data_IF_396402237823
#
_entry.id   IF_396402237823
#
_cell.length_a   1.000
_cell.length_b   1.000
_cell.length_c   1.000
_cell.angle_alpha   90.00
_cell.angle_beta   90.00
_cell.angle_gamma   90.00
#
_symmetry.space_group_name_H-M   'P 1'
#
loop_
_entity.id
_entity.type
_entity.pdbx_description
1 polymer ?
#
# COMPACT_ATOMS: atom_id res chain seq x y z
N UNK A 1 -31.99 -12.71 3.56
CA UNK A 1 -31.38 -11.12 3.48
C UNK A 1 -30.02 -11.53 3.22
N UNK A 2 -29.47 -11.30 2.48
CA UNK A 2 -27.72 -11.00 2.10
C UNK A 2 -27.64 -10.00 2.52
N UNK A 3 -26.99 -10.04 4.12
CA UNK A 3 -26.34 -8.32 4.65
C UNK A 3 -25.34 -7.72 3.36
N UNK A 4 -25.49 -6.32 3.54
CA UNK A 4 -24.63 -5.49 2.55
C UNK A 4 -23.04 -5.84 2.71
N UNK A 5 -22.87 -6.11 3.80
CA UNK A 5 -21.27 -6.78 4.00
C UNK A 5 -20.95 -7.83 3.26
N UNK A 6 -21.81 -8.88 2.81
CA UNK A 6 -21.48 -10.08 2.03
C UNK A 6 -21.52 -9.52 0.39
N UNK A 7 -21.77 -8.49 0.04
CA UNK A 7 -21.79 -7.89 -0.74
C UNK A 7 -20.81 -7.39 -1.27
N UNK A 8 -20.09 -6.25 -0.47
CA UNK A 8 -18.80 -5.56 -0.37
C UNK A 8 -17.31 -7.03 -0.53
N UNK A 9 -17.40 -7.91 0.38
CA UNK A 9 -16.40 -8.74 0.43
C UNK A 9 -16.87 -9.54 -0.89
N UNK A 10 -17.84 -10.08 -1.75
CA UNK A 10 -17.94 -10.41 -3.16
C UNK A 10 -17.38 -9.82 -3.89
N UNK A 11 -17.93 -8.48 -4.03
CA UNK A 11 -17.24 -7.30 -4.95
C UNK A 11 -15.63 -7.00 -4.68
N UNK A 12 -15.29 -7.26 -3.60
CA UNK A 12 -13.73 -7.04 -3.45
C UNK A 12 -12.78 -8.37 -4.09
N UNK A 13 -13.64 -9.85 -3.77
CA UNK A 13 -12.65 -10.80 -4.21
C UNK A 13 -12.94 -10.81 -5.61
N UNK A 14 -14.55 -10.70 -6.16
CA UNK A 14 -14.39 -10.48 -7.93
C UNK A 14 -13.90 -9.43 -8.65
N UNK A 15 -13.23 -8.02 -8.08
CA UNK A 15 -11.98 -7.15 -8.41
C UNK A 15 -10.75 -7.72 -8.34
N UNK A 16 -10.46 -8.49 -7.12
CA UNK A 16 -8.98 -9.34 -7.50
C UNK A 16 -8.55 -10.14 -8.23
N UNK A 17 -9.98 -11.23 -8.01
CA UNK A 17 -10.19 -12.29 -9.87
C UNK A 17 -9.74 -11.35 -11.12
N UNK A 18 -10.60 -9.97 -11.20
CA UNK A 18 -10.89 -9.84 -12.29
C UNK A 18 -9.15 -8.81 -12.85
N UNK A 19 -8.56 -8.42 -11.70
CA UNK A 19 -7.62 -7.98 -11.84
C UNK A 19 -6.38 -9.34 -12.02
N UNK A 20 -6.35 -10.37 -11.29
CA UNK A 20 -5.67 -11.41 -11.94
C UNK A 20 -6.13 -11.91 -12.88
N UNK A 21 -7.06 -12.35 -13.60
CA UNK A 21 -7.74 -12.44 -14.52
C UNK A 21 -7.03 -11.74 -15.85
N UNK A 22 -6.94 -10.33 -15.68
CA UNK A 22 -6.82 -9.15 -16.59
C UNK A 22 -5.21 -8.97 -16.59
N UNK A 23 -4.15 -9.28 -15.84
CA UNK A 23 -2.97 -9.25 -15.70
C UNK A 23 -2.67 -10.84 -16.89
N UNK A 24 -3.23 -11.98 -16.71
CA UNK A 24 -3.06 -13.13 -17.29
C UNK A 24 -2.95 -13.00 -18.43
N UNK A 25 -4.03 -12.11 -19.03
CA UNK A 25 -4.79 -12.58 -20.51
C UNK A 25 -3.95 -11.39 -21.30
N UNK A 26 -3.31 -9.91 -20.34
CA UNK A 26 -2.24 -9.40 -21.19
C UNK A 26 -0.58 -9.54 -21.12
N UNK A 27 -0.35 -10.90 -20.18
CA UNK A 27 1.17 -11.49 -20.14
C UNK A 27 1.12 -12.55 -21.29
N UNK A 28 -0.20 -13.66 -21.89
CA UNK A 28 -0.27 -13.94 -23.04
C UNK A 28 -0.15 -13.36 -24.44
N UNK A 29 -1.06 -12.33 -24.55
CA UNK A 29 -0.68 -11.52 -25.85
C UNK A 29 -0.04 -10.83 -26.70
N UNK A 30 0.84 -10.28 -25.45
CA UNK A 30 1.55 -9.15 -26.63
C UNK A 30 2.58 -8.14 -25.14
N UNK A 31 3.81 -8.52 -25.51
CA UNK A 31 5.08 -7.58 -25.48
C UNK A 31 5.17 -6.36 -24.03
N UNK A 32 4.96 -7.19 -22.75
CA UNK A 32 5.78 -6.44 -21.77
C UNK A 32 6.90 -6.45 -21.64
N UNK A 33 7.64 -5.67 -21.73
CA UNK A 33 9.08 -6.70 -21.44
C UNK A 33 9.13 -5.92 -20.00
N UNK A 34 9.48 -6.58 -19.01
CA UNK A 34 9.72 -5.93 -17.51
C UNK A 34 10.97 -6.74 -17.30
N UNK A 35 11.85 -5.61 -16.76
CA UNK A 35 13.43 -5.60 -16.38
C UNK A 35 13.50 -6.49 -14.99
N UNK A 36 13.88 -7.28 -14.70
CA UNK A 36 13.83 -8.14 -13.20
C UNK A 36 15.81 -7.34 -12.73
N UNK A 37 15.72 -7.32 -11.61
CA UNK A 37 17.11 -7.04 -11.14
C UNK A 37 17.25 -7.65 -9.66
N UNK A 38 17.74 -8.76 -9.39
CA UNK A 38 18.19 -9.05 -8.23
C UNK A 38 19.64 -7.74 -7.72
N UNK A 39 19.05 -7.41 -6.26
CA UNK A 39 20.14 -6.54 -5.67
C UNK A 39 20.89 -7.19 -4.83
N UNK A 40 22.14 -6.59 -4.42
CA UNK A 40 23.21 -7.81 -3.76
C UNK A 40 22.56 -7.64 -2.61
N UNK A 41 21.63 -6.80 -1.80
CA UNK A 41 20.59 -6.61 -0.28
C UNK A 41 19.74 -7.91 -0.30
N UNK A 42 19.49 -8.42 -1.30
CA UNK A 42 18.17 -9.59 -1.47
C UNK A 42 17.13 -9.04 -1.90
N UNK A 43 16.75 -7.91 -2.29
CA UNK A 43 16.19 -7.26 -2.72
C UNK A 43 16.01 -7.54 -4.18
N UNK A 44 14.23 -7.54 -4.75
CA UNK A 44 13.95 -7.32 -6.47
C UNK A 44 12.91 -6.67 -6.66
N UNK A 45 14.15 -5.69 -7.74
CA UNK A 45 13.09 -5.30 -8.52
C UNK A 45 12.53 -5.50 -9.81
N UNK A 46 11.47 -5.10 -10.37
CA UNK A 46 10.36 -5.35 -11.49
C UNK A 46 10.56 -3.92 -12.06
N UNK A 47 10.93 -3.61 -13.17
CA UNK A 47 10.61 -2.18 -13.51
C UNK A 47 10.17 -2.68 -15.22
N UNK A 48 9.33 -1.56 -16.03
CA UNK A 48 8.86 -1.46 -17.11
C UNK A 48 8.48 0.24 -17.42
N UNK A 49 8.37 0.95 -18.70
CA UNK A 49 7.79 1.46 -18.94
C UNK A 49 7.25 2.84 -17.98
N UNK A 50 6.09 2.12 -17.33
CA UNK A 50 5.21 2.54 -16.46
C UNK A 50 5.92 2.53 -15.35
N UNK A 51 6.67 2.02 -14.63
CA UNK A 51 7.17 2.74 -13.41
C UNK A 51 8.27 1.59 -12.94
N UNK A 52 8.84 1.61 -11.87
CA UNK A 52 8.79 0.32 -10.41
C UNK A 52 8.42 -0.31 -9.26
N UNK A 53 9.03 -1.42 -8.99
CA UNK A 53 8.42 -1.52 -7.99
C UNK A 53 9.82 -2.15 -7.43
N UNK A 54 10.01 -2.53 -5.75
CA UNK A 54 11.16 -3.20 -5.36
C UNK A 54 10.48 -4.22 -4.06
N UNK A 55 10.64 -5.25 -3.82
CA UNK A 55 10.34 -6.56 -3.05
C UNK A 55 11.77 -6.73 -2.22
N UNK A 56 11.02 -7.63 -0.64
CA UNK A 56 12.46 -8.25 -0.11
C UNK A 56 12.61 -7.39 1.06
N UNK A 57 13.50 -8.48 2.01
CA UNK A 57 14.20 -7.50 3.38
C UNK A 57 14.74 -7.05 2.98
N UNK A 58 14.81 -5.25 3.14
CA UNK A 58 15.51 -4.57 2.73
C UNK A 58 15.18 -3.60 1.48
N UNK A 59 14.00 -3.76 0.83
CA UNK A 59 13.16 -2.73 0.40
C UNK A 59 13.40 -1.44 0.93
N UNK A 60 12.91 -0.19 0.00
CA UNK A 60 13.48 1.43 0.50
C UNK A 60 11.85 2.54 0.58
N UNK A 61 11.82 3.27 0.98
CA UNK A 61 10.53 3.94 0.57
C UNK A 61 10.94 4.40 -0.70
N UNK A 62 9.62 4.69 -1.59
CA UNK A 62 9.90 5.12 -3.32
C UNK A 62 10.46 6.22 -3.02
N UNK A 63 11.49 6.72 -3.63
CA UNK A 63 11.47 8.07 -4.44
C UNK A 63 10.62 8.31 -5.01
N UNK A 64 9.75 8.35 -5.33
CA UNK A 64 8.64 9.49 -5.16
C UNK A 64 7.82 9.71 -3.92
N UNK A 65 8.25 9.15 -2.54
CA UNK A 65 7.55 9.13 -1.99
C UNK A 65 7.42 10.60 -1.19
N UNK A 66 6.16 11.66 -1.58
CA UNK A 66 5.96 12.97 -0.89
C UNK A 66 6.52 13.27 0.39
N UNK A 67 7.77 14.15 0.38
CA UNK A 67 8.49 14.48 1.57
C UNK A 67 7.44 15.03 2.96
N UNK A 68 5.92 15.52 2.49
CA UNK A 68 4.62 16.12 2.99
C UNK A 68 3.79 14.60 3.68
N UNK A 69 4.19 13.14 3.44
CA UNK A 69 3.34 12.62 4.04
C UNK A 69 4.41 11.96 5.48
N UNK A 70 3.44 10.70 5.94
CA UNK A 70 4.67 10.53 6.95
C UNK A 70 5.35 9.27 6.57
N UNK A 71 6.35 9.16 7.13
CA UNK A 71 7.43 8.07 6.94
C UNK A 71 6.73 6.67 7.75
N UNK A 72 7.43 5.74 6.98
CA UNK A 72 6.67 4.03 7.64
C UNK A 72 7.04 4.15 9.53
N UNK A 73 6.78 3.70 9.80
CA UNK A 73 6.89 3.46 11.52
C UNK A 73 7.92 2.96 11.58
N UNK A 74 8.28 3.27 12.67
CA UNK A 74 9.71 3.57 13.16
C UNK A 74 10.01 1.84 13.75
N UNK A 75 11.35 1.22 13.70
CA UNK A 75 11.32 -0.20 13.39
C UNK A 75 10.60 -1.14 12.92
N UNK A 76 10.08 -0.80 11.69
CA UNK A 76 9.34 -1.43 9.97
C UNK A 76 10.40 -2.00 9.43
N UNK A 77 9.98 -3.31 8.97
CA UNK A 77 10.69 -3.86 7.69
C UNK A 77 10.07 -3.83 6.59
N UNK A 78 9.93 -2.68 5.56
CA UNK A 78 9.55 -2.68 4.18
C UNK A 78 10.09 -3.75 3.41
N UNK A 79 8.59 -4.88 3.20
CA UNK A 79 8.98 -5.67 2.07
C UNK A 79 8.26 -5.22 1.16
N UNK A 80 7.83 -4.18 0.33
CA UNK A 80 7.06 -3.22 -0.81
C UNK A 80 7.33 -2.38 -0.61
N UNK A 81 7.70 -1.75 -2.43
CA UNK A 81 7.59 -0.47 -2.26
C UNK A 81 7.33 -0.28 -3.90
N UNK A 82 6.35 0.67 -4.38
CA UNK A 82 6.14 1.06 -6.16
C UNK A 82 6.21 2.34 -5.99
N UNK A 83 6.30 2.67 -7.39
CA UNK A 83 6.04 4.29 -8.19
C UNK A 83 4.67 4.55 -8.76
N UNK A 84 3.82 3.27 -8.31
CA UNK A 84 2.22 3.26 -9.12
C UNK A 84 1.31 2.19 -8.15
N UNK A 85 0.20 2.62 -8.56
CA UNK A 85 -1.07 2.52 -7.71
C UNK A 85 -1.21 0.81 -8.29
N UNK A 86 -1.33 0.07 -7.75
CA UNK A 86 -1.48 -1.34 -8.64
C UNK A 86 -2.90 -1.70 -8.91
N UNK A 87 -3.75 -0.93 -7.87
CA UNK A 87 -5.61 -0.98 -8.60
C UNK A 87 -5.96 0.12 -9.30
N UNK A 88 -4.98 0.94 -9.77
CA UNK A 88 -5.50 2.36 -10.71
C UNK A 88 -4.35 2.57 -11.57
N UNK A 89 -3.50 1.49 -11.74
CA UNK A 89 -2.60 2.12 -12.64
C UNK A 89 -2.26 3.79 -12.53
N UNK A 90 -2.52 4.32 -12.04
CA UNK A 90 -1.91 5.62 -11.78
C UNK A 90 -0.52 5.61 -11.34
N UNK A 91 0.06 6.95 -11.79
CA UNK A 91 1.07 7.12 -10.84
C UNK A 91 0.76 7.20 -9.29
N UNK A 92 2.00 6.85 -8.73
CA UNK A 92 1.03 6.97 -7.30
C UNK A 92 2.35 6.33 -6.10
N UNK A 93 2.93 6.25 -5.13
CA UNK A 93 3.69 6.21 -4.20
C UNK A 93 3.07 5.03 -2.96
N UNK A 94 3.44 4.46 -3.44
CA UNK A 94 2.97 2.52 -2.25
C UNK A 94 3.83 2.10 -1.10
N UNK A 95 4.06 1.73 -0.40
CA UNK A 95 4.40 0.92 0.62
C UNK A 95 3.60 0.13 1.71
N UNK A 96 4.52 -1.01 1.00
CA UNK A 96 3.81 -2.43 2.45
C UNK A 96 5.08 -2.47 3.51
N UNK A 97 5.16 -2.64 4.69
CA UNK A 97 6.00 -3.04 5.65
C UNK A 97 5.56 -3.79 7.08
N UNK A 98 6.31 -4.43 7.27
CA UNK A 98 5.56 -5.10 8.75
C UNK A 98 6.10 -4.86 10.11
N UNK A 99 5.87 -4.45 11.03
CA UNK A 99 6.60 -4.22 12.59
C UNK A 99 6.07 -5.35 13.70
N UNK A 100 7.15 -5.74 14.32
CA UNK A 100 6.40 -6.58 15.16
C UNK A 100 6.16 -5.78 16.86
N UNK A 101 5.91 -6.61 17.53
CA UNK A 101 4.94 -5.64 19.00
C UNK A 101 4.84 -4.67 18.80
N UNK A 102 4.10 -4.70 18.28
CA UNK A 102 3.64 -2.78 18.64
C UNK A 102 2.15 -3.22 18.15
N UNK A 103 0.93 -1.99 18.89
CA UNK A 103 -0.08 -2.62 18.72
C UNK A 103 -0.70 -1.57 17.23
N UNK A 104 -1.50 -2.22 16.57
CA UNK A 104 -2.06 -1.29 15.17
C UNK A 104 -2.69 -0.29 15.84
N UNK A 105 -3.40 0.27 17.08
CA UNK A 105 -3.93 1.83 17.26
C UNK A 105 -2.50 2.96 17.45
N UNK A 106 -1.57 2.25 17.92
CA UNK A 106 -0.13 3.12 18.14
C UNK A 106 -0.12 3.53 16.53
N UNK A 107 0.21 2.71 15.83
CA UNK A 107 0.55 3.07 14.51
C UNK A 107 -0.28 3.63 13.97
N UNK A 108 -1.61 3.50 13.96
CA UNK A 108 -2.83 4.58 13.97
C UNK A 108 -2.97 5.82 13.98
N UNK A 109 -2.26 6.06 15.60
CA UNK A 109 -2.18 7.08 15.90
C UNK A 109 -0.85 7.92 15.68
N UNK A 110 0.29 7.49 15.31
CA UNK A 110 1.75 7.48 15.09
C UNK A 110 1.23 8.41 13.59
N UNK A 111 0.47 7.87 12.50
CA UNK A 111 -0.13 8.18 11.21
C UNK A 111 -0.82 9.60 11.12
N UNK A 112 -2.38 9.72 12.60
CA UNK A 112 -3.30 10.45 12.76
C UNK A 112 -2.52 12.17 13.00
N UNK A 113 -1.42 12.03 13.77
CA UNK A 113 -1.03 13.01 14.46
C UNK A 113 0.38 13.33 13.57
N UNK A 114 0.73 12.90 12.79
CA UNK A 114 2.06 12.76 11.74
C UNK A 114 1.38 14.06 10.47
N UNK A 115 -0.05 12.97 10.22
CA UNK A 115 -0.76 14.07 8.79
C UNK A 115 -1.32 14.85 9.07
N UNK A 116 -1.55 15.09 10.22
CA UNK A 116 -2.21 16.76 10.91
C UNK A 116 -1.05 17.17 11.34
N UNK A 117 -0.33 16.89 11.88
CA UNK A 117 1.16 18.21 11.78
C UNK A 117 1.46 18.46 10.64
N UNK A 118 1.26 17.63 9.31
CA UNK A 118 1.98 17.81 7.82
C UNK A 118 0.86 18.84 7.24
N UNK A 119 -0.37 18.85 7.68
CA UNK A 119 -1.37 19.71 7.09
C UNK A 119 -2.51 18.99 6.60
N UNK A 120 -2.43 17.64 6.24
CA UNK A 120 -3.71 16.85 5.72
C UNK A 120 -4.75 17.16 7.06
N UNK A 121 -5.83 17.18 6.10
CA UNK A 121 -6.64 16.30 6.84
C UNK A 121 -7.22 15.10 6.66
N UNK A 122 -7.94 14.95 8.12
CA UNK A 122 -8.47 13.08 8.60
C UNK A 122 -9.64 13.43 7.98
N UNK A 123 -9.62 12.34 6.57
CA UNK A 123 -11.35 12.14 6.04
C UNK A 123 -12.31 11.51 6.46
N UNK A 124 -11.39 10.13 6.98
CA UNK A 124 -12.00 9.30 7.86
C UNK A 124 -11.02 7.63 8.56
N UNK A 125 -11.58 7.30 9.71
CA UNK A 125 -11.00 5.91 10.18
C UNK A 125 -12.35 5.41 10.22
N UNK A 126 -11.80 3.93 9.81
CA UNK A 126 -12.92 2.94 10.26
C UNK A 126 -12.16 1.17 10.28
N UNK A 127 -12.93 0.89 11.60
CA UNK A 127 -12.82 -0.47 11.94
C UNK A 127 -13.18 -1.45 10.90
N UNK A 128 -11.96 -2.18 10.16
CA UNK A 128 -13.13 -3.33 9.42
C UNK A 128 -12.25 -4.69 9.47
N UNK A 129 -13.31 -5.89 10.17
CA UNK A 129 -12.61 -6.47 11.08
C UNK A 129 -11.83 -6.26 11.90
N UNK A 130 -10.44 -6.80 11.69
CA UNK A 130 -9.28 -6.94 12.59
C UNK A 130 -8.33 -5.68 11.87
N UNK A 131 -8.43 -4.81 10.82
CA UNK A 131 -8.08 -3.95 10.37
C UNK A 131 -8.49 -2.27 10.51
N UNK A 132 -7.40 -1.66 10.74
CA UNK A 132 -7.45 -0.21 10.89
C UNK A 132 -7.57 0.73 9.76
N UNK A 133 -8.33 1.04 9.05
CA UNK A 133 -8.21 1.97 7.96
C UNK A 133 -8.35 3.01 8.05
N UNK A 134 -7.15 3.86 7.24
CA UNK A 134 -7.55 5.44 8.07
C UNK A 134 -7.34 6.55 6.11
N UNK A 135 -7.75 7.52 6.25
CA UNK A 135 -7.50 8.14 4.99
C UNK A 135 -7.56 9.47 5.66
N UNK A 136 -6.63 10.39 4.47
CA UNK A 136 -6.49 11.93 4.62
C UNK A 136 -6.21 12.69 3.64
N UNK A 137 -6.20 14.01 3.21
CA UNK A 137 -6.77 14.58 2.01
C UNK A 137 -5.72 15.58 2.73
N UNK A 138 -4.95 16.15 1.20
CA UNK A 138 -4.55 17.40 1.21
C UNK A 138 -4.65 17.75 -0.32
N UNK A 139 -5.02 19.41 -0.19
CA UNK A 139 -5.44 19.81 -1.47
C UNK A 139 -6.17 18.66 -2.38
N UNK A 140 -5.86 18.55 -3.60
CA UNK A 140 -6.17 17.12 -4.93
C UNK A 140 -5.91 15.79 -4.23
N UNK A 141 -5.08 15.95 -3.60
CA UNK A 141 -4.40 14.28 -3.16
C UNK A 141 -5.07 13.67 -2.05
N UNK A 142 -5.11 12.07 -2.13
CA UNK A 142 -5.53 11.44 -1.40
C UNK A 142 -4.31 10.34 -0.85
N UNK A 143 -4.46 10.21 0.81
CA UNK A 143 -3.60 9.45 1.18
C UNK A 143 -3.76 8.50 2.17
N UNK A 144 -4.08 7.09 1.65
CA UNK A 144 -5.07 5.82 2.50
C UNK A 144 -3.47 4.84 3.06
N UNK A 145 -4.08 4.36 4.56
CA UNK A 145 -3.67 3.55 5.16
C UNK A 145 -4.15 2.36 5.27
N UNK A 146 -3.77 1.14 5.39
CA UNK A 146 -4.40 0.40 5.56
C UNK A 146 -3.18 -0.35 6.72
N UNK A 147 -3.88 -0.96 8.47
CA UNK A 147 -3.22 -1.69 9.48
C UNK A 147 -3.62 -2.67 9.39
N UNK A 148 -3.07 -4.06 9.50
CA UNK A 148 -3.48 -5.13 9.74
C UNK A 148 -2.89 -5.76 10.74
N UNK A 149 -3.41 -6.61 11.82
CA UNK A 149 -2.49 -7.50 12.64
C UNK A 149 -2.94 -8.65 12.37
N UNK A 150 -1.19 -9.35 12.01
CA UNK A 150 -1.64 -10.88 11.80
C UNK A 150 -0.96 -11.30 12.90
N UNK A 151 -1.21 -12.75 13.36
CA UNK A 151 -1.15 -13.42 14.43
C UNK A 151 0.33 -13.45 14.97
N UNK A 152 0.85 -13.63 16.44
CA UNK A 152 1.92 -13.25 16.99
C UNK A 152 2.30 -12.10 16.99
N UNK A 153 1.55 -10.63 17.48
CA UNK A 153 2.03 -9.27 17.30
C UNK A 153 2.82 -8.81 15.97
N UNK A 154 2.34 -9.36 14.71
CA UNK A 154 3.09 -8.71 13.57
C UNK A 154 2.13 -7.88 12.93
N UNK A 155 2.31 -6.51 13.05
CA UNK A 155 1.42 -5.99 12.07
C UNK A 155 1.52 -5.49 10.67
N UNK A 156 1.26 -5.65 9.82
CA UNK A 156 1.38 -5.14 8.45
C UNK A 156 0.40 -4.04 8.08
N UNK A 157 1.82 -3.47 7.29
CA UNK A 157 1.06 -1.61 7.37
C UNK A 157 0.88 -1.58 5.92
N UNK A 158 -0.19 -1.22 4.82
CA UNK A 158 -0.04 -0.74 3.73
C UNK A 158 -0.05 0.54 3.75
N UNK A 159 0.53 1.42 2.76
CA UNK A 159 0.38 3.10 3.10
C UNK A 159 0.45 3.70 1.51
N UNK A 160 -0.50 4.68 1.15
CA UNK A 160 -0.42 4.48 -0.31
C UNK A 160 -1.13 5.90 -0.46
N UNK A 161 -0.78 6.89 -2.00
CA UNK A 161 -1.33 7.93 -2.41
C UNK A 161 -1.47 7.90 -4.02
N UNK A 162 -2.44 8.50 -4.06
CA UNK A 162 -2.16 8.98 -5.48
C UNK A 162 -1.32 9.91 -6.01
N UNK A 163 -0.08 9.93 -6.97
CA UNK A 163 0.48 11.06 -7.31
C UNK A 163 -0.59 11.67 -8.51
N UNK A 164 -0.35 12.69 -8.57
CA UNK A 164 -1.24 13.22 -10.12
C UNK A 164 -0.52 13.70 -10.69
#
# INVERSE_FOLDING_TARGET
MISKKWLYIAIGVVVLLGIAWYVSTKMMWGGISVDYQQNADGTQTYSNEEGSVTTGPGATMPSSWPADAPANYSGAQIIFSGNSNPQTGKAGAVVSYSVQNVMPEDIASYYRQTLAAKGWKIAGDAYVGTQIILGATKDTRTFAISISEYNNNVVTVTAGMELQ
#
